data_IF_599041373918
#
_entry.id   IF_599041373918
#
_cell.length_a   1.000
_cell.length_b   1.000
_cell.length_c   1.000
_cell.angle_alpha   90.00
_cell.angle_beta   90.00
_cell.angle_gamma   90.00
#
_symmetry.space_group_name_H-M   'P 1'
#
loop_
_entity.id
_entity.type
_entity.pdbx_description
1 polymer ?
#
# COMPACT_ATOMS: atom_id res chain seq x y z
N UNK A 1 37.95 31.58 -2.84
CA UNK A 1 37.19 32.83 -2.79
C UNK A 1 37.59 33.75 -4.01
N UNK A 2 36.74 33.94 -4.86
CA UNK A 2 36.88 34.27 -5.69
C UNK A 2 36.51 35.97 -5.65
N UNK A 3 37.35 36.88 -6.27
CA UNK A 3 37.22 38.51 -6.74
C UNK A 3 36.53 39.08 -7.60
N UNK A 4 35.33 39.55 -7.77
CA UNK A 4 34.64 40.26 -8.61
C UNK A 4 35.14 41.47 -8.78
N UNK A 5 35.08 41.75 -10.26
CA UNK A 5 35.26 43.43 -10.71
C UNK A 5 34.13 44.62 -10.24
N UNK A 6 34.46 45.52 -10.02
CA UNK A 6 33.27 46.48 -10.00
C UNK A 6 32.15 46.30 -11.15
N UNK A 7 30.78 46.51 -10.61
CA UNK A 7 29.98 46.28 -11.63
C UNK A 7 29.57 45.16 -12.33
N UNK A 8 30.69 43.95 -12.07
CA UNK A 8 30.67 42.56 -12.40
C UNK A 8 30.11 41.64 -11.71
N UNK A 9 29.33 40.40 -12.42
CA UNK A 9 28.52 39.56 -12.12
C UNK A 9 29.35 38.63 -12.20
N UNK A 10 29.33 37.65 -11.21
CA UNK A 10 29.57 36.18 -11.25
C UNK A 10 29.35 35.44 -10.20
N UNK A 11 29.84 33.96 -10.58
CA UNK A 11 29.20 32.47 -9.91
C UNK A 11 30.61 32.35 -8.42
N UNK A 12 30.11 32.24 -7.18
CA UNK A 12 31.21 31.32 -6.40
C UNK A 12 30.03 30.26 -6.16
N UNK A 13 31.06 29.03 -6.23
CA UNK A 13 30.39 27.42 -6.19
C UNK A 13 30.76 26.79 -3.97
N UNK A 14 30.27 26.97 -3.31
CA UNK A 14 30.47 26.18 -2.45
C UNK A 14 30.33 24.75 -2.28
N UNK A 15 31.19 23.82 -2.22
CA UNK A 15 30.64 22.75 -1.74
C UNK A 15 30.91 22.52 -0.02
N UNK A 16 29.23 21.52 0.34
CA UNK A 16 29.13 21.20 1.55
C UNK A 16 29.54 20.04 1.67
N UNK A 17 29.90 19.51 2.62
CA UNK A 17 29.97 17.95 3.04
C UNK A 17 28.68 17.92 4.15
N UNK A 18 28.06 17.63 4.24
CA UNK A 18 27.16 17.02 5.52
C UNK A 18 26.92 15.84 5.90
N UNK A 19 27.05 15.33 7.22
CA UNK A 19 27.26 14.14 8.31
C UNK A 19 26.00 13.16 8.00
N UNK A 20 26.47 11.92 7.83
CA UNK A 20 25.40 11.00 7.60
C UNK A 20 24.04 10.58 8.40
N UNK A 21 24.34 11.53 9.15
CA UNK A 21 22.76 11.55 10.01
C UNK A 21 21.71 11.91 9.56
N UNK A 22 21.95 13.28 8.40
CA UNK A 22 21.18 13.82 8.27
C UNK A 22 19.74 12.79 7.10
N UNK A 23 18.42 12.95 7.70
CA UNK A 23 17.38 12.26 7.00
C UNK A 23 17.71 12.97 5.61
N UNK A 24 17.05 11.95 4.61
CA UNK A 24 17.36 11.95 3.05
C UNK A 24 15.88 13.26 2.83
N UNK A 25 15.49 13.86 2.28
CA UNK A 25 14.62 14.37 1.40
C UNK A 25 14.52 15.73 2.23
N UNK A 26 15.25 16.32 3.66
CA UNK A 26 15.61 17.58 4.52
C UNK A 26 16.23 18.32 3.51
N UNK A 27 15.12 19.52 3.37
CA UNK A 27 16.25 21.16 3.35
C UNK A 27 17.36 21.42 4.19
N UNK A 28 18.33 21.51 3.71
CA UNK A 28 18.95 22.24 4.58
C UNK A 28 19.34 24.07 3.74
N UNK A 29 19.43 24.87 5.14
CA UNK A 29 19.32 26.25 5.08
C UNK A 29 20.97 26.59 5.28
N UNK A 30 21.43 27.28 4.45
CA UNK A 30 22.72 27.69 4.05
C UNK A 30 22.80 29.75 4.46
N UNK A 31 23.36 30.30 5.52
CA UNK A 31 23.20 31.38 5.25
C UNK A 31 24.80 31.74 4.13
N UNK A 32 24.59 32.64 3.57
CA UNK A 32 24.90 33.00 2.97
C UNK A 32 25.76 34.73 2.88
N UNK A 33 26.93 34.83 3.46
CA UNK A 33 27.30 36.67 3.57
C UNK A 33 28.20 37.07 2.42
N UNK A 34 28.06 38.18 1.82
CA UNK A 34 28.76 38.77 1.55
C UNK A 34 29.34 40.18 1.35
N UNK A 35 30.18 40.04 2.22
CA UNK A 35 30.95 41.23 2.44
C UNK A 35 31.69 42.10 1.37
N UNK A 36 31.26 43.71 1.13
CA UNK A 36 31.87 44.47 0.21
C UNK A 36 32.42 46.32 0.77
N UNK A 37 33.27 46.52 0.23
CA UNK A 37 33.35 47.90 0.41
C UNK A 37 32.29 49.00 -0.42
N UNK A 38 31.31 49.88 -0.21
CA UNK A 38 30.52 50.81 -0.88
C UNK A 38 31.49 51.66 -1.64
N UNK A 39 31.41 52.47 -2.56
CA UNK A 39 31.97 53.83 -3.51
C UNK A 39 32.09 54.76 -2.86
N UNK A 40 31.24 54.70 -0.97
CA UNK A 40 31.53 55.29 -0.25
C UNK A 40 32.48 55.21 1.13
N UNK A 41 33.38 54.21 0.70
CA UNK A 41 34.12 53.89 1.25
C UNK A 41 33.73 53.24 2.86
N UNK A 42 32.27 52.78 3.19
CA UNK A 42 31.49 52.10 3.63
C UNK A 42 31.94 50.92 3.61
N UNK A 43 31.91 49.50 5.09
CA UNK A 43 32.05 48.20 5.07
C UNK A 43 30.23 48.23 4.76
N UNK A 44 29.90 47.04 4.00
CA UNK A 44 28.43 46.58 3.51
C UNK A 44 28.58 45.22 3.91
N UNK A 45 27.52 44.71 4.19
CA UNK A 45 27.03 43.15 4.39
C UNK A 45 25.80 43.11 3.99
N UNK A 46 25.69 41.70 3.14
CA UNK A 46 24.05 41.04 2.08
C UNK A 46 24.26 39.28 2.47
N UNK A 47 23.09 39.19 3.18
CA UNK A 47 22.81 37.80 3.98
C UNK A 47 21.41 37.19 2.69
N UNK A 48 21.87 36.40 2.50
CA UNK A 48 20.93 35.49 1.81
C UNK A 48 21.19 34.00 2.01
N UNK A 49 20.05 33.37 2.16
CA UNK A 49 19.44 32.23 2.57
C UNK A 49 19.80 30.93 1.28
N UNK A 50 20.34 30.53 1.46
CA UNK A 50 20.37 29.04 0.12
C UNK A 50 20.21 27.74 0.33
N UNK A 51 19.62 27.18 -0.44
CA UNK A 51 18.72 25.85 0.41
C UNK A 51 18.86 24.41 -0.50
N UNK A 52 19.46 23.78 -0.13
CA UNK A 52 19.67 22.34 -0.92
C UNK A 52 18.76 21.15 0.06
N UNK A 53 18.29 20.58 -0.99
CA UNK A 53 17.75 19.04 -0.38
C UNK A 53 18.81 17.76 -0.20
N UNK A 54 18.51 17.41 0.83
CA UNK A 54 19.47 16.09 1.09
C UNK A 54 19.10 14.88 0.11
N UNK A 55 19.33 14.35 -1.03
CA UNK A 55 19.32 13.10 -2.07
C UNK A 55 18.17 12.59 -1.60
N UNK A 56 16.72 12.08 -1.73
CA UNK A 56 16.31 10.86 -1.79
C UNK A 56 16.36 10.16 -2.97
N UNK A 57 16.06 9.00 -2.63
CA UNK A 57 16.22 8.14 -3.68
C UNK A 57 14.52 8.10 -4.29
N UNK A 58 14.63 8.69 -5.42
CA UNK A 58 12.99 8.26 -5.83
C UNK A 58 12.63 6.77 -4.82
N UNK A 59 11.60 6.62 -4.44
CA UNK A 59 10.89 5.38 -3.94
C UNK A 59 9.76 5.25 -4.90
N UNK A 60 11.13 4.52 -6.04
CA UNK A 60 10.09 4.12 -7.09
C UNK A 60 9.34 2.75 -5.94
N UNK A 61 8.05 2.20 -6.31
CA UNK A 61 7.42 1.55 -5.59
C UNK A 61 8.05 0.16 -5.55
N UNK A 62 8.77 -0.35 -4.31
CA UNK A 62 9.53 -1.79 -4.51
C UNK A 62 8.96 -2.57 -4.59
N UNK A 63 9.24 -2.96 -6.16
CA UNK A 63 8.55 -4.51 -6.36
C UNK A 63 9.81 -5.86 -6.32
N UNK A 64 10.54 -5.23 -5.30
CA UNK A 64 11.45 -6.05 -4.67
C UNK A 64 11.28 -7.25 -3.89
N UNK A 65 10.65 -8.15 -4.35
CA UNK A 65 10.55 -9.37 -3.72
C UNK A 65 12.04 -9.88 -3.39
N UNK A 66 12.06 -9.36 -2.20
CA UNK A 66 13.52 -10.43 -1.17
C UNK A 66 13.48 -11.87 -1.58
N UNK A 67 13.70 -12.04 -2.22
CA UNK A 67 13.84 -13.76 -2.81
C UNK A 67 14.98 -14.20 -1.42
N UNK A 68 15.35 -14.20 -0.49
CA UNK A 68 15.53 -14.94 0.74
C UNK A 68 15.02 -15.15 1.82
N UNK A 69 13.66 -14.90 2.09
CA UNK A 69 12.86 -15.06 3.45
C UNK A 69 12.25 -15.99 2.46
N UNK A 70 12.47 -17.33 3.65
CA UNK A 70 11.61 -18.61 3.65
C UNK A 70 9.79 -18.58 4.23
N UNK A 71 9.35 -17.53 3.14
CA UNK A 71 7.75 -16.85 3.20
C UNK A 71 7.21 -18.20 3.22
N UNK A 72 6.78 -18.07 3.99
CA UNK A 72 5.53 -19.30 4.58
C UNK A 72 4.21 -18.50 3.60
N UNK A 73 4.00 -19.61 2.52
CA UNK A 73 3.24 -19.33 1.40
C UNK A 73 2.02 -19.42 2.27
N UNK A 74 1.39 -19.55 3.20
CA UNK A 74 -0.30 -19.77 3.34
C UNK A 74 -0.80 -18.83 4.80
N UNK A 75 -0.04 -18.19 5.42
CA UNK A 75 -0.73 -17.89 6.65
C UNK A 75 -0.51 -16.40 6.69
N UNK A 76 -0.19 -15.54 5.74
CA UNK A 76 -0.34 -13.81 5.85
C UNK A 76 -0.97 -13.02 5.33
N UNK A 77 -1.75 -13.34 4.80
CA UNK A 77 -2.49 -12.74 3.72
C UNK A 77 -3.86 -11.97 4.36
N UNK A 78 -4.03 -12.25 5.73
CA UNK A 78 -5.04 -11.34 6.28
C UNK A 78 -4.27 -9.98 6.82
N UNK A 79 -3.30 -9.50 6.65
CA UNK A 79 -2.70 -8.77 7.34
C UNK A 79 -1.24 -7.82 6.53
N UNK A 80 -1.33 -8.45 5.44
CA UNK A 80 -0.12 -8.01 4.72
C UNK A 80 -0.37 -6.96 3.27
N UNK A 81 -1.93 -7.22 3.05
CA UNK A 81 -2.94 -6.36 1.81
C UNK A 81 -3.47 -7.38 1.61
N UNK A 82 -4.72 -8.10 1.94
CA UNK A 82 -5.77 -8.40 1.24
C UNK A 82 -6.91 -7.29 1.33
N UNK A 83 -7.22 -6.58 2.85
CA UNK A 83 -7.87 -5.25 2.72
C UNK A 83 -8.03 -4.51 1.98
N UNK A 84 -9.37 -4.05 1.17
CA UNK A 84 -8.78 -2.83 0.18
C UNK A 84 -8.46 -1.48 0.95
N UNK A 85 -7.52 -0.70 0.12
CA UNK A 85 -7.31 0.61 1.01
C UNK A 85 -8.57 1.52 0.51
N UNK A 86 -9.16 1.34 -1.23
CA UNK A 86 -9.31 2.22 -1.96
C UNK A 86 -10.91 2.11 -2.36
N UNK A 87 -12.03 2.45 -2.62
CA UNK A 87 -13.00 2.38 -2.64
C UNK A 87 -13.32 1.60 -3.97
N UNK A 88 -12.60 1.53 -4.76
CA UNK A 88 -12.77 0.65 -6.17
C UNK A 88 -12.36 -1.01 -5.45
N UNK A 89 -11.74 -1.13 -4.06
CA UNK A 89 -11.17 -2.45 -4.19
C UNK A 89 -12.06 -2.66 -3.42
N UNK A 90 -12.87 -1.89 -2.35
CA UNK A 90 -13.95 -2.58 -1.87
C UNK A 90 -15.20 -2.52 -2.80
N UNK A 91 -15.08 -2.41 -4.05
CA UNK A 91 -16.55 -2.57 -4.51
C UNK A 91 -15.77 -4.10 -5.41
N UNK A 92 -14.73 -4.28 -5.73
CA UNK A 92 -13.97 -5.61 -5.79
C UNK A 92 -14.27 -6.51 -4.82
N UNK A 93 -14.26 -6.83 -3.71
CA UNK A 93 -14.18 -7.23 -2.96
C UNK A 93 -15.72 -7.87 -2.57
N UNK A 94 -16.30 -6.72 -2.41
CA UNK A 94 -18.26 -7.09 -2.78
C UNK A 94 -18.69 -8.24 -3.72
N UNK A 95 -17.89 -7.86 -5.08
CA UNK A 95 -18.11 -8.50 -6.15
C UNK A 95 -17.57 -9.80 -5.98
N UNK A 96 -16.82 -10.00 -5.64
CA UNK A 96 -16.06 -11.37 -5.06
C UNK A 96 -16.66 -12.44 -4.21
N UNK A 97 -16.92 -11.91 -3.30
CA UNK A 97 -17.81 -11.92 -1.83
C UNK A 97 -18.96 -12.99 -2.67
N UNK A 98 -19.95 -11.94 -3.55
CA UNK A 98 -21.06 -12.25 -4.20
C UNK A 98 -20.83 -13.71 -5.38
N UNK A 99 -19.14 -13.44 -6.06
CA UNK A 99 -19.22 -14.81 -6.58
C UNK A 99 -18.89 -15.86 -6.24
N UNK A 100 -18.30 -15.79 -4.96
CA UNK A 100 -18.27 -16.90 -4.25
C UNK A 100 -19.18 -17.61 -3.58
N UNK A 101 -20.37 -16.65 -3.18
CA UNK A 101 -21.38 -17.09 -2.96
C UNK A 101 -22.63 -18.08 -4.07
N UNK A 102 -22.67 -17.50 -4.97
CA UNK A 102 -22.61 -18.14 -6.51
C UNK A 102 -22.24 -19.11 -6.58
N UNK A 103 -21.14 -19.74 -6.65
CA UNK A 103 -20.05 -20.73 -6.85
C UNK A 103 -20.62 -22.05 -5.85
N UNK A 104 -20.57 -21.45 -4.46
CA UNK A 104 -21.00 -22.24 -3.09
C UNK A 104 -22.64 -22.72 -3.75
N UNK A 105 -23.47 -21.87 -4.15
CA UNK A 105 -24.72 -22.14 -4.15
C UNK A 105 -24.64 -23.33 -4.88
N UNK A 106 -23.89 -23.11 -6.12
CA UNK A 106 -24.11 -23.67 -7.55
C UNK A 106 -23.54 -25.12 -7.42
N UNK A 107 -22.29 -25.46 -7.30
CA UNK A 107 -21.56 -26.53 -6.39
C UNK A 107 -22.23 -27.62 -5.46
N UNK A 108 -23.16 -26.70 -4.38
CA UNK A 108 -23.26 -27.67 -2.90
C UNK A 108 -24.84 -27.66 -3.48
N UNK A 109 -25.51 -27.01 -4.52
CA UNK A 109 -27.24 -27.79 -4.62
C UNK A 109 -27.61 -28.11 -5.92
N UNK A 110 -26.64 -29.82 -6.06
CA UNK A 110 -27.36 -30.35 -7.39
C UNK A 110 -28.70 -30.83 -6.62
N UNK A 111 -29.98 -30.61 -7.04
CA UNK A 111 -31.03 -31.46 -6.99
C UNK A 111 -31.66 -31.49 -5.71
N UNK A 112 -31.65 -30.55 -4.89
CA UNK A 112 -33.21 -30.64 -3.90
C UNK A 112 -34.36 -31.27 -4.56
N UNK A 113 -34.44 -32.62 -4.98
CA UNK A 113 -35.16 -33.74 -5.90
C UNK A 113 -35.94 -34.58 -5.51
N UNK A 114 -36.81 -34.80 -4.25
CA UNK A 114 -37.95 -35.59 -4.33
C UNK A 114 -37.23 -36.31 -3.17
N UNK A 115 -38.27 -37.40 -1.97
CA UNK A 115 -39.55 -37.79 -2.63
C UNK A 115 -40.72 -38.02 -1.01
N UNK A 116 -42.16 -37.54 -1.67
CA UNK A 116 -42.83 -37.91 -0.45
C UNK A 116 -42.79 -38.98 -0.61
N UNK A 117 -43.08 -40.25 0.93
CA UNK A 117 -43.05 -41.48 0.22
C UNK A 117 -44.27 -41.48 1.26
N UNK A 118 -45.38 -41.61 0.25
CA UNK A 118 -46.92 -42.01 0.26
C UNK A 118 -46.53 -43.50 1.98
N UNK A 119 -46.85 -43.68 2.65
CA UNK A 119 -47.11 -45.36 3.04
C UNK A 119 -48.27 -45.76 2.57
N UNK A 120 -48.12 -46.36 1.46
CA UNK A 120 -49.29 -47.74 1.06
C UNK A 120 -48.71 -49.21 1.61
N UNK A 121 -49.12 -48.92 2.63
CA UNK A 121 -48.43 -50.99 3.35
C UNK A 121 -49.85 -52.02 2.44
N UNK A 122 -49.75 -51.95 1.73
CA UNK A 122 -50.93 -53.02 1.08
C UNK A 122 -50.55 -55.19 1.63
N UNK A 123 -51.10 -55.29 2.15
CA UNK A 123 -50.96 -56.83 2.36
C UNK A 123 -50.70 -58.06 1.89
N UNK A 124 -50.51 -59.15 2.01
CA UNK A 124 -51.29 -60.55 2.33
C UNK A 124 -50.87 -61.14 3.47
N UNK A 125 -52.22 -60.98 3.89
CA UNK A 125 -52.55 -62.82 4.19
C UNK A 125 -51.38 -63.86 5.02
N UNK A 126 -52.14 -64.68 6.22
CA UNK A 126 -52.32 -65.70 6.77
C UNK A 126 -52.03 -65.98 8.14
N UNK A 127 -53.34 -65.97 8.68
CA UNK A 127 -54.05 -66.89 9.49
C UNK A 127 -54.80 -66.78 10.31
N UNK A 128 -56.52 -66.56 10.39
CA UNK A 128 -57.18 -67.35 10.96
C UNK A 128 -57.53 -67.20 12.62
N UNK A 129 -58.74 -66.49 12.79
CA UNK A 129 -59.44 -66.95 14.22
C UNK A 129 -60.87 -66.28 14.47
N UNK A 130 -61.79 -66.70 14.01
CA UNK A 130 -63.70 -66.59 14.39
C UNK A 130 -63.48 -66.02 15.31
N UNK A 131 -64.45 -65.23 16.11
CA UNK A 131 -65.91 -65.11 15.90
C UNK A 131 -66.59 -65.10 17.05
N UNK A 132 -66.87 -65.27 18.24
CA UNK A 132 -67.79 -64.10 18.33
C UNK A 132 -68.10 -64.42 20.11
N UNK A 133 -68.58 -63.33 20.86
CA UNK A 133 -70.12 -63.04 20.98
C UNK A 133 -69.68 -61.23 21.17
#
# INVERSE_FOLDING_TARGET
MGTLKANGQGAVTAKVRVQNNVSAGINLNFLAVLSYIDPSNFPQSVNANVFAQVWSEPTVPDQSINTNENTSLGANVFGAGFLPTNLFGWLLLIILIFLLILIGKYLLNPEQSFSSRAITQDHPVGKKTSTTE
#
